data_IF_953799395977
#
_entry.id   IF_953799395977
#
_cell.length_a   1.000
_cell.length_b   1.000
_cell.length_c   1.000
_cell.angle_alpha   90.00
_cell.angle_beta   90.00
_cell.angle_gamma   90.00
#
_symmetry.space_group_name_H-M   'P 1'
#
loop_
_entity.id
_entity.type
_entity.pdbx_description
1 polymer ?
#
# COMPACT_ATOMS: atom_id res chain seq x y z
N UNK A 1 -18.17 -8.57 -10.02
CA UNK A 1 -19.04 -8.32 -8.91
C UNK A 1 -18.55 -7.30 -8.22
N UNK A 2 -18.82 -6.07 -8.20
CA UNK A 2 -17.92 -4.99 -8.06
C UNK A 2 -18.26 -4.50 -6.34
N UNK A 3 -17.08 -4.81 -5.82
CA UNK A 3 -16.59 -4.79 -4.57
C UNK A 3 -17.24 -4.14 -3.42
N UNK A 4 -18.46 -3.99 -3.49
CA UNK A 4 -19.39 -3.06 -2.14
C UNK A 4 -19.40 -3.45 -0.97
N UNK A 5 -18.44 -4.57 -0.34
CA UNK A 5 -17.90 -4.75 1.18
C UNK A 5 -17.02 -4.43 1.96
N UNK A 6 -16.45 -2.90 1.16
CA UNK A 6 -15.37 -2.48 1.69
C UNK A 6 -15.20 -1.35 2.84
N UNK A 7 -16.39 -0.42 2.58
CA UNK A 7 -16.73 0.54 3.68
C UNK A 7 -16.35 0.37 4.92
N UNK A 8 -15.83 1.20 5.70
CA UNK A 8 -15.36 1.35 7.29
C UNK A 8 -16.63 0.49 8.04
N UNK A 9 -17.80 1.29 7.72
CA UNK A 9 -18.53 1.22 8.40
C UNK A 9 -19.13 -0.42 8.49
N UNK A 10 -19.26 -1.24 7.85
CA UNK A 10 -19.64 -2.89 7.45
C UNK A 10 -18.68 -3.14 8.09
N UNK A 11 -17.07 -2.97 8.53
CA UNK A 11 -16.20 -3.74 8.99
C UNK A 11 -16.43 -3.62 10.03
N UNK A 12 -16.56 -2.06 11.00
CA UNK A 12 -17.16 -1.39 12.32
C UNK A 12 -18.46 -2.33 12.83
N UNK A 13 -18.97 -2.85 12.10
CA UNK A 13 -20.54 -3.35 12.41
C UNK A 13 -20.07 -4.60 12.87
N UNK A 14 -19.67 -5.60 11.96
CA UNK A 14 -18.85 -6.95 11.95
C UNK A 14 -18.14 -6.91 13.46
N UNK A 15 -17.22 -6.38 13.56
CA UNK A 15 -16.53 -6.26 14.69
C UNK A 15 -17.21 -6.26 15.94
N UNK A 16 -18.23 -5.14 15.88
CA UNK A 16 -19.09 -5.06 16.98
C UNK A 16 -20.20 -6.51 17.70
N UNK A 17 -21.15 -6.53 16.16
CA UNK A 17 -21.35 -8.01 16.23
C UNK A 17 -20.51 -9.40 16.33
N UNK A 18 -19.32 -8.94 16.35
CA UNK A 18 -18.59 -10.21 16.86
C UNK A 18 -18.25 -10.43 18.12
N UNK A 19 -17.84 -8.87 18.65
CA UNK A 19 -17.70 -8.66 20.34
C UNK A 19 -19.22 -9.34 21.22
N UNK A 20 -20.28 -8.89 20.32
CA UNK A 20 -21.57 -9.10 21.37
C UNK A 20 -22.05 -10.84 21.20
N UNK A 21 -21.08 -11.71 20.61
CA UNK A 21 -20.97 -13.26 20.65
C UNK A 21 -21.52 -14.14 19.73
N UNK A 22 -21.94 -13.06 18.27
CA UNK A 22 -23.02 -13.58 17.08
C UNK A 22 -21.76 -14.73 16.50
N UNK A 23 -22.61 -15.37 15.78
CA UNK A 23 -21.73 -16.42 15.12
C UNK A 23 -21.45 -16.05 13.86
N UNK A 24 -20.25 -16.73 12.80
CA UNK A 24 -20.02 -15.96 12.24
C UNK A 24 -21.14 -16.33 10.63
N UNK A 25 -21.86 -17.26 10.68
CA UNK A 25 -23.10 -17.69 9.86
C UNK A 25 -24.16 -16.64 9.95
N UNK A 26 -24.33 -16.44 11.17
CA UNK A 26 -25.35 -15.27 11.53
C UNK A 26 -24.73 -13.73 11.21
N UNK A 27 -23.66 -13.23 11.01
CA UNK A 27 -23.23 -11.98 10.58
C UNK A 27 -23.17 -11.88 8.98
N UNK A 28 -22.68 -13.34 8.85
CA UNK A 28 -22.58 -13.24 7.12
C UNK A 28 -24.29 -12.78 6.35
N UNK A 29 -24.72 -13.71 6.73
CA UNK A 29 -26.42 -14.11 6.61
C UNK A 29 -26.68 -12.35 6.67
N UNK A 30 -26.86 -11.83 7.53
CA UNK A 30 -27.17 -10.39 8.36
C UNK A 30 -26.71 -9.20 7.20
N UNK A 31 -25.52 -9.28 7.14
CA UNK A 31 -24.90 -7.79 6.10
C UNK A 31 -24.74 -8.64 4.62
N UNK A 32 -25.12 -9.74 4.41
CA UNK A 32 -24.45 -10.49 3.07
C UNK A 32 -23.73 -10.57 2.89
N UNK A 33 -22.58 -10.82 3.53
CA UNK A 33 -20.92 -11.05 3.12
C UNK A 33 -20.65 -12.62 3.33
N UNK A 34 -20.10 -12.57 2.45
CA UNK A 34 -19.60 -14.23 2.23
C UNK A 34 -18.85 -14.63 3.79
N UNK A 35 -18.95 -15.08 4.58
CA UNK A 35 -18.31 -16.02 5.66
C UNK A 35 -16.51 -15.79 6.13
N UNK A 36 -15.95 -16.34 4.69
CA UNK A 36 -14.64 -15.87 4.51
C UNK A 36 -14.46 -14.64 4.58
N UNK A 37 -14.78 -13.75 3.89
CA UNK A 37 -14.85 -12.05 4.28
C UNK A 37 -15.09 -11.70 5.96
N UNK A 38 -15.96 -12.03 6.51
CA UNK A 38 -16.04 -11.82 7.86
C UNK A 38 -14.90 -12.62 8.87
N UNK A 39 -14.38 -13.86 8.47
CA UNK A 39 -13.30 -14.25 9.06
C UNK A 39 -12.09 -13.62 8.91
N UNK A 40 -11.73 -13.20 7.45
CA UNK A 40 -10.48 -12.31 7.22
C UNK A 40 -10.84 -10.78 7.76
N UNK A 41 -11.82 -10.23 8.35
CA UNK A 41 -12.13 -8.94 9.17
C UNK A 41 -11.47 -9.33 10.57
N UNK A 42 -12.03 -10.14 11.19
CA UNK A 42 -11.84 -10.34 12.64
C UNK A 42 -10.46 -10.79 12.50
N UNK A 43 -10.00 -11.67 11.58
CA UNK A 43 -8.25 -11.94 12.04
C UNK A 43 -7.60 -10.81 12.27
N UNK A 44 -7.83 -10.13 10.92
CA UNK A 44 -7.15 -8.82 10.54
C UNK A 44 -7.40 -7.93 11.63
N UNK A 45 -8.34 -7.63 12.39
CA UNK A 45 -8.72 -6.90 13.52
C UNK A 45 -8.01 -7.47 15.01
N UNK A 46 -7.78 -8.73 15.37
CA UNK A 46 -7.14 -9.22 16.28
C UNK A 46 -5.88 -8.46 16.25
N UNK A 47 -5.08 -8.75 14.97
CA UNK A 47 -3.91 -8.39 15.13
C UNK A 47 -3.68 -6.79 14.90
N UNK A 48 -4.05 -5.91 14.38
CA UNK A 48 -3.70 -4.76 13.95
C UNK A 48 -4.71 -3.84 15.19
N UNK A 49 -5.72 -4.23 15.72
CA UNK A 49 -6.85 -3.27 16.22
C UNK A 49 -7.33 -2.25 16.17
N UNK A 50 -6.94 -2.26 14.51
CA UNK A 50 -7.88 -1.05 13.68
C UNK A 50 -8.35 -1.38 12.98
N UNK A 51 -9.19 -0.66 12.17
CA UNK A 51 -10.62 -1.11 11.28
C UNK A 51 -9.80 -0.21 9.95
N UNK A 52 -9.35 0.53 10.20
CA UNK A 52 -8.93 1.63 9.02
C UNK A 52 -7.72 0.40 7.89
N UNK A 53 -8.87 0.72 6.36
CA UNK A 53 -7.58 0.38 5.47
C UNK A 53 -6.55 0.92 5.89
N UNK A 54 -5.40 -0.85 5.79
CA UNK A 54 -4.09 -0.21 5.42
C UNK A 54 -3.51 0.53 4.24
N UNK A 55 -3.19 1.70 4.19
CA UNK A 55 -2.52 1.76 3.12
C UNK A 55 -1.11 1.05 2.74
N UNK A 56 -1.16 0.02 2.19
CA UNK A 56 -0.33 -0.53 1.70
C UNK A 56 0.44 0.52 0.49
N UNK A 57 1.18 1.20 1.24
CA UNK A 57 2.32 2.30 0.85
C UNK A 57 2.55 1.54 -0.41
N UNK A 58 2.36 1.64 -2.19
CA UNK A 58 2.90 1.42 -2.96
C UNK A 58 4.30 1.47 -2.64
N UNK A 59 5.11 0.03 -3.01
CA UNK A 59 6.55 0.78 -3.40
C UNK A 59 6.81 1.90 -4.23
N UNK A 60 7.08 2.58 -3.79
CA UNK A 60 7.28 4.31 -3.68
C UNK A 60 8.80 3.86 -4.60
N UNK A 61 8.67 3.82 -6.05
CA UNK A 61 10.04 3.57 -6.58
C UNK A 61 10.69 5.14 -6.30
N UNK A 62 11.61 5.02 -5.73
CA UNK A 62 12.50 6.34 -5.44
C UNK A 62 12.26 7.24 -6.88
N UNK A 63 11.63 8.31 -6.90
CA UNK A 63 11.75 9.20 -7.79
C UNK A 63 13.26 9.39 -7.88
N UNK A 64 13.57 9.28 -8.94
CA UNK A 64 15.54 9.27 -9.57
C UNK A 64 15.35 11.06 -9.82
N UNK A 65 15.46 11.50 -8.51
CA UNK A 65 15.60 13.11 -8.57
C UNK A 65 17.31 13.65 -9.47
N UNK A 66 17.08 14.29 -10.24
CA UNK A 66 18.22 14.89 -11.47
C UNK A 66 19.42 15.32 -10.47
N UNK A 67 19.15 15.79 -9.32
CA UNK A 67 20.02 16.13 -8.56
C UNK A 67 21.20 15.05 -7.83
N UNK A 68 20.71 13.78 -7.99
CA UNK A 68 22.12 12.47 -7.69
C UNK A 68 22.88 12.37 -8.54
N UNK A 69 22.44 12.86 -9.88
CA UNK A 69 23.33 12.61 -11.34
C UNK A 69 24.64 13.72 -11.14
N UNK A 70 24.29 14.94 -11.08
CA UNK A 70 25.20 16.08 -10.53
C UNK A 70 25.78 15.83 -9.57
N UNK A 71 25.40 15.19 -8.08
CA UNK A 71 26.34 15.00 -7.50
C UNK A 71 27.27 14.00 -7.51
N UNK A 72 26.94 12.92 -8.29
CA UNK A 72 28.02 11.96 -8.88
C UNK A 72 29.25 12.64 -10.20
N UNK A 73 28.79 13.01 -11.08
CA UNK A 73 29.36 13.68 -12.00
C UNK A 73 30.36 14.64 -11.49
N UNK A 74 30.12 15.14 -10.33
CA UNK A 74 30.71 16.13 -9.06
C UNK A 74 32.13 15.52 -8.71
N UNK A 75 32.02 14.10 -8.29
CA UNK A 75 32.65 13.25 -7.63
C UNK A 75 33.52 12.52 -8.33
N UNK A 76 33.31 12.84 -9.77
CA UNK A 76 34.00 11.97 -11.02
C UNK A 76 35.61 12.87 -11.37
N UNK A 77 36.41 11.93 -11.29
CA UNK A 77 37.68 12.44 -11.73
C UNK A 77 37.34 13.41 -12.93
N UNK A 78 38.81 14.45 -13.12
CA UNK A 78 38.55 15.57 -14.22
C UNK A 78 38.71 14.96 -15.80
N UNK A 79 39.33 13.88 -15.86
CA UNK A 79 39.17 13.24 -17.26
C UNK A 79 37.96 12.63 -17.24
N UNK A 80 36.93 11.93 -16.67
CA UNK A 80 35.36 12.14 -17.13
C UNK A 80 34.41 12.81 -16.94
N UNK A 81 35.15 14.30 -16.33
CA UNK A 81 33.93 15.81 -16.69
C UNK A 81 34.32 15.90 -17.63
N UNK A 82 35.65 15.92 -18.22
CA UNK A 82 36.17 16.53 -19.73
C UNK A 82 35.05 15.89 -20.81
N UNK A 83 35.04 14.65 -20.74
CA UNK A 83 34.30 13.85 -21.64
C UNK A 83 32.62 14.39 -21.66
N UNK A 84 32.72 13.86 -20.51
CA UNK A 84 31.24 14.66 -20.48
C UNK A 84 30.77 15.66 -21.08
N UNK A 85 31.83 16.75 -20.96
CA UNK A 85 31.73 18.10 -21.54
C UNK A 85 31.89 18.10 -22.93
N UNK A 86 32.62 17.12 -23.67
CA UNK A 86 32.74 17.15 -25.01
C UNK A 86 32.12 16.23 -25.95
N UNK A 87 31.35 15.05 -25.11
CA UNK A 87 30.07 13.92 -25.48
C UNK A 87 28.53 14.64 -25.39
N UNK A 88 28.89 15.40 -24.25
CA UNK A 88 27.12 15.46 -24.28
C UNK A 88 27.05 14.92 -22.65
N UNK A 89 25.78 14.84 -21.99
CA UNK A 89 25.29 14.03 -20.97
C UNK A 89 24.44 13.15 -21.75
N UNK A 90 24.58 11.44 -21.06
CA UNK A 90 23.57 10.29 -21.32
C UNK A 90 21.97 10.79 -21.30
N UNK A 91 21.66 11.02 -22.14
CA UNK A 91 20.23 11.14 -22.82
C UNK A 91 19.55 9.50 -22.77
N UNK A 92 18.49 9.28 -21.54
CA UNK A 92 17.79 8.30 -21.83
C UNK A 92 16.73 8.03 -23.13
N UNK A 93 17.11 7.15 -23.67
CA UNK A 93 16.50 6.63 -25.56
C UNK A 93 15.09 5.85 -24.54
#
# INVERSE_FOLDING_TARGET
>A
MPGKYKTEEIRKLIVEAKQKGETLDEIAERFHVGRRTVSQIWNLWKVTKSMRHRRISGNEKPRQDSSDFLGIVESMPRRMKAVIKAKGYPTKY
#
